data_IF_409533361606
#
_entry.id   IF_409533361606
#
_cell.length_a   1.000
_cell.length_b   1.000
_cell.length_c   1.000
_cell.angle_alpha   90.00
_cell.angle_beta   90.00
_cell.angle_gamma   90.00
#
_symmetry.space_group_name_H-M   'P 1'
#
loop_
_entity.id
_entity.type
_entity.pdbx_description
1 polymer ?
#
# COMPACT_ATOMS: atom_id res chain seq x y z
N UNK A 1 3.83 -8.52 -4.83
CA UNK A 1 4.81 -9.06 -4.25
C UNK A 1 2.82 -10.75 -3.99
N UNK A 2 3.27 -11.24 -2.68
CA UNK A 2 1.74 -11.13 -2.32
C UNK A 2 0.85 -10.92 -1.17
N UNK A 3 -0.50 -10.72 -1.36
CA UNK A 3 -1.47 -9.28 -0.61
C UNK A 3 -0.81 -9.48 0.95
N UNK A 4 -0.46 -11.10 1.53
CA UNK A 4 -0.28 -10.91 2.87
C UNK A 4 1.06 -9.85 2.92
N UNK A 5 2.09 -10.19 2.25
CA UNK A 5 3.10 -9.24 2.05
C UNK A 5 3.19 -7.86 1.85
N UNK A 6 2.23 -7.56 1.15
CA UNK A 6 1.46 -5.76 0.85
C UNK A 6 1.47 -5.31 2.43
N UNK A 7 0.60 -6.17 2.79
CA UNK A 7 -0.22 -6.32 3.80
C UNK A 7 0.73 -5.47 4.77
N UNK A 8 1.85 -6.68 5.32
CA UNK A 8 2.76 -6.65 6.16
C UNK A 8 3.94 -5.87 6.66
N UNK A 9 4.56 -5.81 5.13
CA UNK A 9 5.97 -3.90 4.74
C UNK A 9 5.04 -2.81 4.90
N UNK A 10 3.18 -2.67 4.33
CA UNK A 10 2.60 -1.49 4.25
C UNK A 10 2.55 -1.30 5.92
N UNK A 11 1.63 -2.05 6.70
CA UNK A 11 1.49 -1.89 7.82
C UNK A 11 2.75 -1.59 9.27
N UNK A 12 3.82 -2.25 8.72
CA UNK A 12 5.32 -2.12 9.35
C UNK A 12 5.56 -1.24 9.05
N UNK A 13 6.11 -0.77 8.04
CA UNK A 13 6.18 0.78 7.70
C UNK A 13 4.72 1.90 8.41
N UNK A 14 4.08 1.42 8.18
CA UNK A 14 3.23 2.79 8.60
C UNK A 14 3.50 2.32 10.40
N UNK A 15 3.73 1.37 11.13
CA UNK A 15 4.09 1.16 12.67
C UNK A 15 5.22 1.81 12.82
N UNK A 16 6.27 1.91 11.97
CA UNK A 16 7.73 3.11 12.50
C UNK A 16 7.32 3.87 12.47
N UNK A 17 6.82 4.52 11.53
CA UNK A 17 6.69 5.86 11.37
C UNK A 17 5.41 6.30 12.50
N UNK A 18 4.77 5.86 12.77
CA UNK A 18 3.30 6.27 13.84
C UNK A 18 3.76 5.79 15.48
N UNK A 19 5.26 5.40 15.46
CA UNK A 19 5.51 4.70 17.13
C UNK A 19 5.99 5.97 18.02
N UNK A 20 6.53 6.56 17.47
CA UNK A 20 7.30 8.05 17.99
C UNK A 20 6.22 9.04 18.74
N UNK A 21 4.87 8.55 18.31
CA UNK A 21 3.71 9.46 18.45
C UNK A 21 2.42 8.57 18.88
N UNK A 22 2.68 7.45 19.07
CA UNK A 22 1.66 6.68 20.02
C UNK A 22 1.11 7.32 21.17
N UNK A 23 1.81 7.94 22.42
CA UNK A 23 1.38 8.52 23.60
C UNK A 23 0.41 9.83 23.30
N UNK A 24 0.80 10.44 22.03
CA UNK A 24 -0.22 11.51 21.58
C UNK A 24 -1.32 11.43 20.52
N UNK A 25 -1.09 11.03 19.85
CA UNK A 25 -2.52 10.73 18.95
C UNK A 25 -3.61 10.08 19.62
N UNK A 26 -4.33 10.04 19.56
CA UNK A 26 -5.63 9.50 19.78
C UNK A 26 -6.11 8.23 19.37
N UNK A 27 -6.40 7.18 20.20
CA UNK A 27 -6.38 5.73 19.69
C UNK A 27 -7.23 5.63 18.36
N UNK A 28 -8.54 6.48 17.85
CA UNK A 28 -9.34 5.97 16.84
C UNK A 28 -8.46 6.77 15.45
N UNK A 29 -7.55 7.63 15.63
CA UNK A 29 -6.73 8.40 14.97
C UNK A 29 -6.02 6.93 13.94
N UNK A 30 -4.98 6.54 15.40
CA UNK A 30 -4.34 5.44 15.08
C UNK A 30 -5.29 4.23 14.37
N UNK A 31 -5.80 3.80 15.08
CA UNK A 31 -6.61 2.81 14.09
C UNK A 31 -6.98 3.15 13.01
N UNK A 32 -7.53 4.33 12.38
CA UNK A 32 -7.77 4.52 11.05
C UNK A 32 -6.47 4.77 10.20
N UNK A 33 -5.48 5.13 11.21
CA UNK A 33 -4.26 5.58 10.18
C UNK A 33 -3.61 4.04 9.75
N UNK A 34 -3.95 3.23 10.50
CA UNK A 34 -3.64 1.42 10.68
C UNK A 34 -4.67 1.12 9.40
N UNK A 35 -5.64 1.51 9.38
CA UNK A 35 -6.89 0.90 8.92
C UNK A 35 -6.92 1.51 7.23
N UNK A 36 -6.38 2.60 7.26
CA UNK A 36 -6.42 3.55 5.91
C UNK A 36 -4.91 2.46 5.05
N UNK A 37 -3.88 2.46 5.56
CA UNK A 37 -2.57 1.73 5.55
C UNK A 37 -2.95 0.15 4.77
N UNK A 38 -4.16 -0.53 5.52
CA UNK A 38 -4.09 -1.62 5.16
C UNK A 38 -4.70 -2.10 4.08
N UNK A 39 -6.25 -1.00 4.18
CA UNK A 39 -7.22 -0.95 2.84
C UNK A 39 -6.24 -0.86 1.07
N UNK A 40 -5.41 0.28 1.40
CA UNK A 40 -4.80 1.05 0.61
C UNK A 40 -3.60 -0.13 0.33
N UNK A 41 -2.82 -0.88 1.15
CA UNK A 41 -2.40 -1.75 0.24
C UNK A 41 -2.21 -2.86 -0.27
N UNK A 42 -3.91 -3.20 -0.58
CA UNK A 42 -4.24 -4.12 -1.60
C UNK A 42 -5.13 -3.31 -2.66
N UNK A 43 -5.41 -1.83 -2.24
CA UNK A 43 -5.85 -1.40 -3.47
C UNK A 43 -5.41 -1.22 -4.45
N UNK A 44 -4.73 -1.25 -5.04
CA UNK A 44 -3.84 -1.80 -6.46
C UNK A 44 -4.28 -2.70 -7.58
N UNK A 45 -4.24 -3.83 -6.71
CA UNK A 45 -4.86 -5.10 -7.08
C UNK A 45 -6.16 -5.53 -7.37
N UNK A 46 -6.99 -4.18 -7.02
CA UNK A 46 -8.49 -4.49 -7.88
C UNK A 46 -8.53 -4.41 -9.07
N UNK A 47 -7.44 -4.12 -9.84
CA UNK A 47 -7.05 -4.80 -11.36
C UNK A 47 -6.91 -5.98 -11.46
N UNK A 48 -7.50 -6.60 -10.87
CA UNK A 48 -6.59 -8.16 -10.77
C UNK A 48 -8.06 -8.96 -10.55
N UNK A 49 -8.15 -9.58 -11.24
CA UNK A 49 -10.02 -10.42 -10.80
C UNK A 49 -9.77 -11.63 -9.32
N UNK A 50 -8.76 -11.93 -9.31
CA UNK A 50 -7.86 -13.02 -8.20
C UNK A 50 -7.30 -12.31 -7.12
N UNK A 51 -7.40 -11.25 -6.97
CA UNK A 51 -6.77 -10.56 -5.87
C UNK A 51 -7.52 -10.84 -4.85
N UNK A 52 -6.66 -10.84 -3.64
CA UNK A 52 -6.89 -10.47 -2.01
C UNK A 52 -7.85 -9.60 -1.66
N UNK A 53 -8.27 -8.73 -2.36
CA UNK A 53 -8.96 -7.22 -2.04
C UNK A 53 -10.74 -7.94 -2.17
N UNK A 54 -10.65 -9.41 -3.29
CA UNK A 54 -12.19 -9.59 -3.69
C UNK A 54 -12.60 -10.79 -2.55
N UNK A 55 -11.80 -11.55 -2.37
CA UNK A 55 -11.97 -12.63 -1.73
C UNK A 55 -12.00 -13.01 0.11
N UNK A 56 -11.83 -11.39 0.25
CA UNK A 56 -11.78 -11.62 1.71
C UNK A 56 -10.56 -12.28 2.66
N UNK A 57 -9.74 -12.87 2.08
CA UNK A 57 -9.07 -13.80 2.31
C UNK A 57 -7.52 -13.78 1.95
N UNK A 58 -6.83 -13.11 3.12
CA UNK A 58 -5.38 -13.29 2.78
C UNK A 58 -4.84 -14.59 2.81
N UNK A 59 -4.14 -15.04 1.90
CA UNK A 59 -3.79 -16.40 1.81
C UNK A 59 -1.77 -16.39 2.24
N UNK A 60 -1.17 -17.48 2.78
CA UNK A 60 -0.16 -17.45 3.72
C UNK A 60 -0.42 -16.89 4.78
N UNK A 61 -1.53 -16.87 5.55
CA UNK A 61 -1.31 -16.42 6.95
C UNK A 61 -2.04 -17.80 7.69
N UNK A 62 -1.48 -18.60 8.58
CA UNK A 62 -2.56 -19.60 8.97
C UNK A 62 -2.82 -19.43 10.93
N UNK A 63 -3.41 -20.33 10.88
CA UNK A 63 -3.98 -20.51 12.60
C UNK A 63 -4.19 -19.02 13.65
N UNK A 64 -4.36 -18.64 14.86
CA UNK A 64 -5.02 -17.51 15.33
C UNK A 64 -4.40 -16.50 14.81
N UNK A 65 -3.46 -16.08 14.23
CA UNK A 65 -2.91 -15.07 13.67
C UNK A 65 -3.97 -14.73 12.16
N UNK A 66 -3.97 -16.08 11.47
CA UNK A 66 -4.50 -15.73 10.43
C UNK A 66 -6.67 -15.87 10.47
N UNK A 67 -6.74 -15.70 11.47
CA UNK A 67 -8.58 -15.62 11.63
C UNK A 67 -8.27 -14.31 12.16
N UNK A 68 -7.47 -13.44 12.92
CA UNK A 68 -7.58 -11.91 13.23
C UNK A 68 -7.78 -11.29 11.80
N UNK A 69 -6.65 -11.50 10.67
CA UNK A 69 -5.99 -10.59 9.84
C UNK A 69 -7.60 -11.31 8.78
N UNK A 70 -7.58 -12.42 8.53
CA UNK A 70 -8.94 -12.72 7.33
C UNK A 70 -10.44 -12.08 8.40
N UNK A 71 -10.75 -11.91 9.70
CA UNK A 71 -11.45 -11.16 10.30
C UNK A 71 -11.49 -9.60 9.71
N UNK A 72 -11.01 -8.86 9.76
CA UNK A 72 -10.89 -7.88 9.23
C UNK A 72 -11.11 -7.38 7.93
N UNK A 73 -10.42 -8.60 6.95
CA UNK A 73 -10.53 -8.90 5.29
C UNK A 73 -11.59 -8.62 4.91
N UNK A 74 -12.63 -8.86 5.77
CA UNK A 74 -14.53 -9.35 5.71
C UNK A 74 -14.74 -7.73 4.36
N UNK A 75 -14.25 -6.62 4.90
CA UNK A 75 -14.51 -5.77 4.59
C UNK A 75 -13.55 -5.32 3.23
N UNK A 76 -13.09 -6.07 2.82
CA UNK A 76 -12.48 -5.33 1.68
C UNK A 76 -13.06 -5.96 0.45
N UNK A 77 -14.06 -6.50 0.21
CA UNK A 77 -14.42 -6.51 -1.01
C UNK A 77 -15.54 -5.67 -1.77
N UNK A 78 -15.95 -4.79 -0.13
CA UNK A 78 -16.52 -3.67 -0.63
C UNK A 78 -16.04 -2.80 -1.18
N UNK A 79 -14.73 -2.49 -0.95
CA UNK A 79 -13.70 -1.84 -1.22
C UNK A 79 -13.23 -1.88 -2.89
N UNK A 80 -12.60 -3.31 -2.36
CA UNK A 80 -12.51 -4.04 -4.15
C UNK A 80 -13.13 -3.84 -4.83
N UNK A 81 -14.41 -4.39 -5.13
CA UNK A 81 -15.61 -3.68 -5.74
C UNK A 81 -16.41 -2.36 -6.19
N UNK A 82 -16.23 -1.63 -5.24
CA UNK A 82 -16.47 0.19 -5.13
C UNK A 82 -14.91 0.50 -6.18
N UNK A 83 -13.90 0.31 -6.07
CA UNK A 83 -12.88 0.22 -6.42
C UNK A 83 -13.07 0.05 -8.04
N UNK A 84 -13.11 -1.28 -8.28
CA UNK A 84 -12.80 -1.64 -9.79
C UNK A 84 -14.25 -1.22 -10.59
N UNK A 85 -15.40 -1.01 -9.84
CA UNK A 85 -16.44 -0.62 -10.85
C UNK A 85 -16.35 0.49 -10.93
N UNK A 86 -16.81 1.35 -9.52
CA UNK A 86 -16.91 2.73 -9.36
C UNK A 86 -16.08 3.62 -9.87
N UNK A 87 -14.50 3.14 -9.79
CA UNK A 87 -13.63 4.03 -9.84
C UNK A 87 -12.48 3.93 -10.90
N UNK A 88 -12.45 2.68 -11.07
CA UNK A 88 -11.09 1.72 -12.66
C UNK A 88 -11.50 2.03 -13.44
N UNK A 89 -12.58 1.62 -13.54
CA UNK A 89 -13.42 1.21 -15.07
C UNK A 89 -13.87 2.76 -15.50
N UNK A 90 -14.27 3.30 -14.82
CA UNK A 90 -14.64 4.99 -15.51
C UNK A 90 -13.53 5.53 -15.78
N UNK A 91 -13.08 5.71 -14.83
CA UNK A 91 -11.36 6.36 -14.97
C UNK A 91 -11.31 6.38 -15.94
N UNK A 92 -10.74 4.52 -16.36
CA UNK A 92 -9.81 4.07 -17.69
C UNK A 92 -10.68 4.68 -18.81
N UNK A 93 -12.09 4.45 -18.63
CA UNK A 93 -12.62 5.38 -20.02
C UNK A 93 -12.42 6.87 -19.93
N UNK A 94 -12.51 7.75 -19.34
CA UNK A 94 -12.18 8.58 -19.17
C UNK A 94 -11.11 8.97 -19.73
N UNK A 95 -9.69 8.37 -19.44
CA UNK A 95 -8.43 8.13 -20.20
C UNK A 95 -8.10 7.57 -21.33
N UNK A 96 -8.73 6.35 -21.87
CA UNK A 96 -9.28 6.32 -23.49
C UNK A 96 -9.46 6.95 -24.31
N UNK A 97 -10.91 7.97 -23.57
CA UNK A 97 -11.38 9.19 -24.29
C UNK A 97 -10.32 10.26 -25.06
N UNK A 98 -9.90 10.86 -23.99
CA UNK A 98 -8.85 11.79 -23.84
C UNK A 98 -7.16 11.45 -24.28
N UNK A 99 -7.03 10.48 -24.28
CA UNK A 99 -5.64 10.18 -24.81
C UNK A 99 -5.91 9.30 -26.19
N UNK A 100 -6.80 8.81 -26.32
CA UNK A 100 -7.11 8.12 -27.64
C UNK A 100 -5.86 6.73 -28.07
N UNK A 101 -6.42 6.34 -26.76
CA UNK A 101 -5.88 5.04 -26.71
C UNK A 101 -6.64 3.63 -26.32
N UNK A 102 -6.77 2.91 -27.28
CA UNK A 102 -7.20 1.31 -26.59
C UNK A 102 -6.26 0.94 -25.22
N UNK A 103 -7.49 0.94 -24.05
CA UNK A 103 -6.62 0.43 -22.90
C UNK A 103 -6.66 -0.87 -22.40
N UNK A 104 -6.02 -1.87 -22.82
CA UNK A 104 -6.04 -3.67 -22.95
C UNK A 104 -5.78 -3.81 -21.29
N UNK A 105 -7.32 -3.84 -20.64
CA UNK A 105 -6.97 -4.19 -19.29
C UNK A 105 -5.96 -5.58 -19.15
N UNK A 106 -4.73 -5.34 -18.79
CA UNK A 106 -3.73 -6.22 -18.35
C UNK A 106 -3.68 -5.86 -16.41
N UNK A 107 -2.97 -6.51 -15.77
CA UNK A 107 -2.61 -6.70 -14.60
C UNK A 107 -1.39 -5.91 -14.73
N UNK A 108 -1.73 -4.81 -13.66
CA UNK A 108 -1.06 -3.61 -13.52
C UNK A 108 -0.94 -2.41 -14.60
N UNK A 109 -2.19 -1.74 -14.68
CA UNK A 109 -2.40 -0.88 -15.55
C UNK A 109 -2.78 0.16 -14.83
N UNK A 110 -4.09 1.42 -14.66
CA UNK A 110 -3.72 2.34 -14.10
C UNK A 110 -3.65 2.83 -12.58
N UNK A 111 -4.24 1.46 -12.06
CA UNK A 111 -4.33 1.33 -10.74
C UNK A 111 -2.92 1.42 -10.14
N UNK A 112 -1.54 0.80 -11.04
CA UNK A 112 -0.24 0.68 -10.40
C UNK A 112 0.45 1.59 -11.19
N UNK A 113 0.02 2.98 -10.76
CA UNK A 113 0.62 4.03 -11.49
C UNK A 113 0.54 5.44 -10.57
N UNK A 114 0.85 6.54 -10.12
CA UNK A 114 0.92 7.68 -9.46
C UNK A 114 -0.57 8.31 -9.62
N UNK A 115 -0.24 8.52 -10.92
CA UNK A 115 -1.71 8.96 -11.59
C UNK A 115 -3.33 8.36 -11.16
N UNK A 116 -3.04 6.84 -10.58
CA UNK A 116 -4.27 6.48 -10.73
C UNK A 116 -4.56 6.22 -9.25
N UNK A 117 -3.36 5.57 -8.47
CA UNK A 117 -3.40 5.82 -7.17
C UNK A 117 -4.46 6.95 -6.10
N UNK A 118 -3.35 7.99 -7.12
CA UNK A 118 -3.92 9.45 -6.73
C UNK A 118 -5.25 9.79 -6.76
N UNK A 119 -6.18 9.66 -7.65
CA UNK A 119 -7.34 9.91 -7.91
C UNK A 119 -8.14 8.94 -7.53
N UNK A 120 -7.51 7.88 -7.64
CA UNK A 120 -8.30 6.45 -6.54
C UNK A 120 -8.67 7.00 -5.19
N UNK A 121 -7.87 7.62 -4.35
CA UNK A 121 -7.53 7.65 -3.45
C UNK A 121 -8.50 9.23 -3.37
N UNK A 122 -8.62 9.95 -3.76
CA UNK A 122 -9.25 11.24 -4.23
C UNK A 122 -11.02 10.56 -4.19
N UNK A 123 -11.21 9.99 -5.04
CA UNK A 123 -12.43 9.47 -5.76
C UNK A 123 -13.20 8.57 -4.38
N UNK A 124 -12.54 7.57 -3.77
CA UNK A 124 -13.00 6.86 -2.87
C UNK A 124 -12.88 7.72 -1.39
N UNK A 125 -12.14 8.84 -1.20
CA UNK A 125 -12.46 9.87 0.00
C UNK A 125 -13.84 10.31 -0.33
N UNK A 126 -14.35 10.95 -1.65
CA UNK A 126 -14.73 11.61 -2.00
C UNK A 126 -16.46 10.74 -1.70
N UNK A 127 -16.03 9.12 -2.08
CA UNK A 127 -17.72 8.34 -2.07
C UNK A 127 -17.85 8.10 -0.06
N UNK A 128 -16.85 7.76 -0.01
CA UNK A 128 -16.60 8.14 1.92
C UNK A 128 -17.31 9.39 2.43
N UNK A 129 -16.96 10.14 2.10
CA UNK A 129 -17.53 11.44 2.33
C UNK A 129 -19.00 12.19 2.18
N UNK A 130 -19.26 11.49 1.26
CA UNK A 130 -21.10 11.70 0.83
C UNK A 130 -21.58 10.45 1.68
N UNK A 131 -21.11 9.02 2.01
CA UNK A 131 -21.72 8.14 2.97
C UNK A 131 -21.45 8.67 4.28
N UNK A 132 -20.87 8.85 4.86
CA UNK A 132 -20.76 9.71 6.28
C UNK A 132 -21.43 10.72 6.63
N UNK A 133 -21.39 11.70 5.18
CA UNK A 133 -22.44 13.02 5.52
C UNK A 133 -23.75 12.16 5.60
N UNK A 134 -24.61 11.44 4.62
CA UNK A 134 -25.84 10.89 4.57
C UNK A 134 -25.90 10.28 5.94
N UNK A 135 -25.11 9.58 6.21
CA UNK A 135 -25.33 8.86 7.91
C UNK A 135 -24.97 9.92 9.39
N UNK A 136 -25.38 11.07 8.60
CA UNK A 136 -24.71 11.81 9.98
C UNK A 136 -23.80 11.47 10.84
N UNK A 137 -22.42 11.31 10.17
CA UNK A 137 -21.53 10.92 10.90
C UNK A 137 -20.60 11.79 10.52
N UNK A 138 -19.63 12.36 11.46
CA UNK A 138 -18.28 13.27 11.29
C UNK A 138 -17.58 13.23 10.48
N UNK A 139 -17.22 13.92 9.61
CA UNK A 139 -15.81 13.81 8.27
C UNK A 139 -14.16 13.78 9.47
N UNK A 140 -14.17 13.87 10.51
CA UNK A 140 -12.87 14.64 11.29
C UNK A 140 -11.85 13.61 10.85
N UNK A 141 -12.06 12.46 10.85
CA UNK A 141 -11.08 11.31 10.64
C UNK A 141 -10.74 10.81 9.26
N UNK A 142 -11.77 11.42 7.72
CA UNK A 142 -11.64 10.77 6.79
C UNK A 142 -10.33 11.36 6.36
N UNK A 143 -9.90 12.64 6.57
CA UNK A 143 -8.48 13.34 6.11
C UNK A 143 -7.70 12.31 6.06
N UNK A 144 -7.61 12.04 7.49
CA UNK A 144 -5.97 10.70 7.91
C UNK A 144 -6.31 9.53 7.27
N UNK A 145 -7.64 9.15 7.38
CA UNK A 145 -8.07 7.83 6.27
C UNK A 145 -7.58 7.91 5.10
N UNK A 146 -8.06 9.36 3.87
CA UNK A 146 -7.24 9.26 2.73
C UNK A 146 -6.16 9.13 2.66
N UNK A 147 -5.42 10.34 3.22
CA UNK A 147 -3.70 10.01 3.45
C UNK A 147 -3.22 8.78 3.71
N UNK A 148 -3.84 7.70 4.64
CA UNK A 148 -3.23 6.57 4.67
C UNK A 148 -3.61 5.31 4.30
N UNK A 149 -4.45 5.62 3.70
CA UNK A 149 -4.93 4.76 2.21
C UNK A 149 -4.43 5.03 0.76
N UNK A 150 -3.58 6.23 0.55
CA UNK A 150 -2.63 6.78 -0.67
C UNK A 150 -1.47 6.42 0.07
N UNK A 151 -1.09 6.26 1.43
CA UNK A 151 0.21 6.05 1.06
C UNK A 151 0.64 4.46 1.28
N UNK A 152 -0.87 3.89 1.55
CA UNK A 152 -0.73 2.30 1.43
C UNK A 152 -0.81 1.67 0.22
N UNK A 153 -1.29 2.69 -0.51
CA UNK A 153 -1.21 2.62 -2.17
C UNK A 153 0.50 2.55 -2.73
N UNK A 154 0.70 3.86 -2.27
CA UNK A 154 2.49 4.13 -2.87
C UNK A 154 3.34 2.91 -2.68
N UNK A 155 3.44 2.54 -0.78
CA UNK A 155 3.91 1.35 -0.02
C UNK A 155 3.50 -0.16 -1.29
N UNK A 156 2.83 -0.03 -1.63
CA UNK A 156 1.99 -1.24 -2.88
C UNK A 156 2.86 -1.22 -3.89
N UNK A 157 3.21 -0.12 -4.61
CA UNK A 157 3.72 0.53 -5.96
C UNK A 157 5.10 0.10 -5.67
N UNK A 158 5.90 0.61 -4.69
CA UNK A 158 7.23 0.22 -4.30
C UNK A 158 7.67 -0.94 -4.34
N UNK A 159 6.96 -1.77 -3.46
CA UNK A 159 7.15 -3.44 -3.37
C UNK A 159 6.68 -3.93 -4.70
N UNK A 160 6.28 -3.62 -5.54
CA UNK A 160 5.59 -3.92 -6.78
C UNK A 160 6.83 -3.94 -7.52
N UNK A 161 7.34 -2.37 -7.24
CA UNK A 161 8.67 -2.11 -8.26
C UNK A 161 10.09 -2.96 -7.65
N UNK A 162 9.71 -3.57 -6.64
CA UNK A 162 10.74 -4.74 -6.24
C UNK A 162 10.72 -5.83 -6.75
N UNK A 163 9.77 -6.02 -7.87
CA UNK A 163 9.20 -7.71 -8.60
C UNK A 163 9.40 -7.57 -9.98
N UNK A 164 9.86 -8.68 -10.92
CA UNK A 164 10.33 -8.51 -12.01
C UNK A 164 8.99 -7.70 -13.04
N UNK A 165 7.73 -7.73 -12.54
CA UNK A 165 6.59 -7.46 -13.31
C UNK A 165 6.62 -5.73 -13.26
N UNK A 166 7.76 -5.39 -12.18
CA UNK A 166 7.57 -4.14 -12.08
C UNK A 166 6.34 -3.18 -12.07
N UNK A 167 6.49 -1.69 -11.75
CA UNK A 167 5.63 -0.80 -11.96
C UNK A 167 5.88 0.24 -12.99
N UNK A 168 4.92 0.89 -13.43
CA UNK A 168 4.73 1.51 -14.84
C UNK A 168 4.39 2.86 -13.74
N UNK A 169 5.09 3.93 -13.29
CA UNK A 169 4.74 4.70 -12.26
C UNK A 169 4.20 6.02 -12.79
N UNK A 170 4.44 6.21 -14.11
CA UNK A 170 3.89 7.66 -14.83
C UNK A 170 2.97 7.18 -15.97
N UNK A 171 1.91 5.62 -15.96
CA UNK A 171 1.16 5.14 -16.64
C UNK A 171 0.20 6.28 -16.33
N UNK A 172 -0.88 6.44 -17.51
CA UNK A 172 -0.92 6.41 -18.67
C UNK A 172 0.12 6.60 -19.50
N UNK A 173 0.77 7.66 -19.31
CA UNK A 173 1.80 9.02 -19.57
C UNK A 173 3.03 7.64 -20.55
N UNK A 174 3.15 7.27 -20.00
CA UNK A 174 4.77 6.31 -20.03
C UNK A 174 4.16 4.59 -19.28
N UNK A 175 5.31 3.94 -20.27
CA UNK A 175 4.42 2.62 -20.14
C UNK A 175 6.52 2.03 -19.33
N UNK A 176 7.24 2.90 -19.21
CA UNK A 176 8.35 2.62 -18.66
C UNK A 176 8.45 1.83 -17.44
N UNK A 177 8.64 0.80 -17.24
CA UNK A 177 8.68 0.14 -15.78
C UNK A 177 9.97 0.33 -15.02
N UNK A 178 9.88 0.31 -13.88
CA UNK A 178 10.93 -0.29 -12.68
C UNK A 178 10.55 -1.11 -12.30
N UNK A 179 11.81 -2.18 -12.42
CA UNK A 179 11.01 -3.55 -12.02
C UNK A 179 12.96 -4.09 -10.86
N UNK A 180 12.43 -4.78 -10.06
CA UNK A 180 13.68 -6.12 -9.29
C UNK A 180 13.46 -7.05 -9.83
N UNK A 181 13.63 -7.68 -8.62
CA UNK A 181 14.28 -9.27 -8.65
C UNK A 181 13.28 -10.13 -7.62
N UNK A 182 12.79 -9.48 -6.86
CA UNK A 182 11.46 -10.34 -6.32
C UNK A 182 10.52 -11.05 -6.63
N UNK A 183 10.87 -12.61 -6.46
CA UNK A 183 9.71 -13.54 -7.02
C UNK A 183 8.78 -13.99 -6.49
N UNK A 184 7.59 -13.97 -6.70
CA UNK A 184 6.67 -13.69 -5.99
C UNK A 184 6.00 -15.29 -5.40
N UNK A 185 6.76 -16.44 -6.43
CA UNK A 185 6.56 -17.75 -5.87
C UNK A 185 7.63 -18.16 -5.70
N UNK A 186 7.92 -19.30 -4.71
CA UNK A 186 9.44 -19.71 -5.12
C UNK A 186 9.64 -19.64 -3.17
N UNK A 187 9.60 -20.92 -3.07
CA UNK A 187 9.97 -21.21 -1.27
C UNK A 187 11.02 -20.83 -0.63
N UNK A 188 12.54 -20.07 -1.15
CA UNK A 188 13.23 -19.16 -1.02
C UNK A 188 13.22 -18.07 -1.30
N UNK A 189 11.98 -17.28 -1.69
CA UNK A 189 12.28 -15.85 -1.42
C UNK A 189 11.77 -15.40 0.26
N UNK A 190 13.08 -15.23 0.33
CA UNK A 190 12.61 -14.67 2.14
C UNK A 190 12.83 -13.23 2.01
N UNK A 191 13.27 -12.44 0.95
CA UNK A 191 13.23 -11.22 1.32
C UNK A 191 12.17 -9.91 1.86
N UNK A 192 10.96 -10.31 1.10
CA UNK A 192 10.30 -9.79 1.66
C UNK A 192 9.81 -9.67 3.00
N UNK A 193 9.89 -10.94 3.86
CA UNK A 193 9.59 -11.81 5.19
C UNK A 193 10.60 -11.11 6.14
N UNK A 194 12.13 -11.26 5.64
CA UNK A 194 13.10 -10.18 6.28
C UNK A 194 13.18 -8.85 6.59
N UNK A 195 13.26 -8.40 5.36
CA UNK A 195 12.38 -6.71 5.48
C UNK A 195 11.48 -6.53 6.35
N UNK A 196 10.25 -7.47 6.17
CA UNK A 196 9.07 -7.20 7.55
C UNK A 196 9.66 -7.18 8.79
N UNK A 197 10.73 -7.80 9.41
CA UNK A 197 11.02 -8.55 10.54
C UNK A 197 11.79 -7.21 10.97
N UNK A 198 12.57 -6.41 9.88
CA UNK A 198 13.64 -5.75 10.12
C UNK A 198 12.75 -4.75 10.52
N UNK A 199 11.49 -4.04 9.46
CA UNK A 199 10.93 -3.18 9.92
C UNK A 199 10.54 -2.77 11.04
N UNK A 200 9.79 -4.37 11.62
CA UNK A 200 9.14 -4.44 13.25
C UNK A 200 9.72 -4.69 14.67
N UNK A 201 11.27 -4.95 13.45
CA UNK A 201 12.34 -4.67 14.91
C UNK A 201 12.67 -2.88 15.07
N UNK A 202 12.58 -2.04 14.10
CA UNK A 202 12.57 -0.87 13.80
C UNK A 202 11.41 -0.47 14.71
N UNK A 203 10.79 -0.63 14.53
CA UNK A 203 9.15 -0.20 15.38
C UNK A 203 9.26 -0.51 16.44
N UNK A 204 9.62 -1.30 16.80
CA UNK A 204 9.90 -2.06 18.16
C UNK A 204 10.81 -1.02 19.18
N UNK A 205 11.51 -1.02 18.38
CA UNK A 205 13.08 0.00 18.67
C UNK A 205 12.47 1.56 19.09
N UNK A 206 12.19 1.56 17.99
CA UNK A 206 11.24 3.28 18.49
C UNK A 206 10.06 4.10 19.63
N UNK A 207 9.55 2.53 19.59
CA UNK A 207 8.70 2.36 20.81
C UNK A 207 9.05 2.38 22.34
N UNK A 208 10.48 1.47 22.52
CA UNK A 208 11.01 0.82 23.78
C UNK A 208 12.51 2.14 23.95
N UNK A 209 12.53 2.59 22.95
CA UNK A 209 13.79 4.14 22.79
C UNK A 209 13.32 5.05 24.29
N UNK A 210 12.32 5.76 23.95
CA UNK A 210 11.87 6.39 25.26
C UNK A 210 12.09 6.48 26.36
N UNK A 211 12.56 5.11 26.83
CA UNK A 211 12.17 4.41 28.40
C UNK A 211 13.44 3.83 28.62
N UNK A 212 14.01 2.78 27.15
CA UNK A 212 15.59 2.77 27.72
C UNK A 212 16.90 3.07 27.20
N UNK A 213 16.69 4.47 26.91
CA UNK A 213 17.87 5.42 26.65
C UNK A 213 16.52 6.55 27.08
N UNK A 214 17.85 7.74 26.60
CA UNK A 214 17.88 9.53 26.53
C UNK A 214 17.07 9.97 25.49
N UNK A 215 16.95 9.05 24.72
CA UNK A 215 16.22 9.29 23.54
C UNK A 215 14.74 10.30 23.88
N UNK A 216 14.59 11.39 23.08
CA UNK A 216 13.40 12.52 23.41
C UNK A 216 12.32 11.43 22.10
N UNK A 217 11.35 11.66 22.61
CA UNK A 217 9.93 11.47 21.38
C UNK A 217 10.21 12.60 20.26
N UNK A 218 10.68 13.27 20.89
CA UNK A 218 10.86 14.34 19.26
C UNK A 218 12.37 14.60 18.58
N UNK A 219 12.98 13.78 19.25
CA UNK A 219 14.47 13.17 18.77
C UNK A 219 14.08 12.04 17.76
N UNK A 220 13.05 11.28 18.13
CA UNK A 220 12.53 9.95 17.34
C UNK A 220 11.25 10.08 16.29
N UNK A 221 10.68 11.43 16.29
CA UNK A 221 9.17 11.78 15.10
C UNK A 221 10.43 12.04 14.21
N UNK A 222 11.21 12.91 14.37
CA UNK A 222 12.47 13.20 13.25
C UNK A 222 13.10 12.18 13.05
N UNK A 223 13.49 11.08 13.95
CA UNK A 223 14.39 10.18 12.90
C UNK A 223 13.84 9.21 12.17
N UNK A 224 12.43 8.81 12.78
CA UNK A 224 11.99 7.76 12.08
C UNK A 224 11.68 7.37 10.66
N UNK A 225 11.12 8.73 9.62
CA UNK A 225 10.91 9.02 8.60
C UNK A 225 12.40 8.67 7.83
N UNK A 226 13.33 9.47 8.25
CA UNK A 226 14.83 8.96 8.08
C UNK A 226 15.04 7.18 7.96
N UNK A 227 14.80 6.89 9.05
CA UNK A 227 15.14 5.62 8.59
C UNK A 227 14.20 4.95 8.10
N UNK A 228 13.04 4.86 7.90
CA UNK A 228 11.95 4.13 6.96
C UNK A 228 12.60 4.26 5.86
N UNK A 229 13.17 5.81 5.43
CA UNK A 229 13.33 6.00 3.88
C UNK A 229 15.15 5.24 3.50
N UNK A 230 15.30 5.24 4.39
CA UNK A 230 16.84 4.34 4.74
C UNK A 230 16.74 2.83 4.32
N UNK A 231 15.97 2.16 5.32
CA UNK A 231 15.35 0.87 5.37
C UNK A 231 14.67 0.60 3.75
N UNK A 232 14.04 1.37 3.31
CA UNK A 232 12.85 1.02 2.26
C UNK A 232 14.43 1.14 0.90
N UNK A 233 15.57 2.48 0.70
CA UNK A 233 16.23 2.20 -0.01
C UNK A 233 17.21 1.27 -0.30
N UNK A 234 18.13 0.93 0.84
CA UNK A 234 18.49 -0.45 1.21
C UNK A 234 17.69 -2.00 0.78
N UNK A 235 16.33 -2.21 0.97
CA UNK A 235 15.42 -2.87 0.41
C UNK A 235 15.85 -3.06 -0.92
N UNK A 236 14.98 -1.59 -1.59
CA UNK A 236 15.43 -1.57 -3.12
C UNK A 236 16.73 -1.92 -4.19
N UNK A 237 17.80 -1.57 -2.82
CA UNK A 237 19.15 -2.03 -3.52
C UNK A 237 19.42 -2.75 -3.73
N UNK A 238 19.08 -4.05 -2.41
CA UNK A 238 19.12 -5.38 -2.39
C UNK A 238 18.18 -6.16 -3.55
N UNK A 239 16.84 -5.56 -3.77
CA UNK A 239 15.96 -6.13 -4.66
C UNK A 239 16.46 -5.75 -6.39
N UNK A 240 17.76 -5.07 -6.37
CA UNK A 240 18.50 -4.51 -8.01
C UNK A 240 17.44 -4.29 -8.49
N UNK A 241 16.39 -3.18 -8.10
CA UNK A 241 15.59 -2.13 -8.83
C UNK A 241 16.27 -1.40 -10.31
N UNK A 242 16.04 -1.54 -11.15
CA UNK A 242 17.01 -0.87 -12.21
C UNK A 242 15.15 -0.45 -13.57
N UNK A 243 15.28 0.74 -14.35
CA UNK A 243 14.45 0.59 -15.59
C UNK A 243 14.53 -0.81 -16.26
N UNK A 244 13.22 -1.16 -16.54
CA UNK A 244 13.18 -2.10 -17.50
C UNK A 244 14.23 -1.65 -18.95
N UNK A 245 14.91 -2.55 -19.44
CA UNK A 245 15.13 -2.20 -20.91
C UNK A 245 13.69 -2.86 -21.45
N UNK A 246 13.44 -1.70 -22.58
CA UNK A 246 12.28 -1.87 -23.30
C UNK A 246 12.70 -3.57 -24.09
N UNK A 247 12.42 -4.60 -24.47
CA UNK A 247 12.23 -5.58 -24.85
C UNK A 247 11.31 -5.96 -26.54
N UNK A 248 10.99 -4.45 -26.23
CA UNK A 248 9.97 -4.61 -28.26
C UNK A 248 10.76 -3.30 -28.96
N UNK A 249 11.84 -4.18 -29.48
CA UNK A 249 12.55 -3.51 -30.74
C UNK A 249 12.98 -5.39 -31.36
N UNK A 250 11.68 -6.06 -31.43
CA UNK A 250 11.69 -7.70 -31.93
C UNK A 250 10.43 -7.92 -33.03
#
# INVERSE_FOLDING_TARGET
>A
MRGDQHVYLSLTTAGLLIAPWIAVLDPALIAVLLFGVFVGSLAPDADAADAAIFNGRLGGVKGKRGQIVNGLAVVLPVFGYTIRYLIYYPLSLVFALILRKSYRHRHRGLLHSFAGVGLTSLLLSGYLALILTWLGISLALLPAFGVAFFAGCILHLVEDTCTPAGVAWLYPFSRRRLAGRVRTWGNFEVRPTVFAIVLALATAAMLIAPVATSATPEELRRLAPGVALLLWLLFILVCRVRPQRNRDRA
#
